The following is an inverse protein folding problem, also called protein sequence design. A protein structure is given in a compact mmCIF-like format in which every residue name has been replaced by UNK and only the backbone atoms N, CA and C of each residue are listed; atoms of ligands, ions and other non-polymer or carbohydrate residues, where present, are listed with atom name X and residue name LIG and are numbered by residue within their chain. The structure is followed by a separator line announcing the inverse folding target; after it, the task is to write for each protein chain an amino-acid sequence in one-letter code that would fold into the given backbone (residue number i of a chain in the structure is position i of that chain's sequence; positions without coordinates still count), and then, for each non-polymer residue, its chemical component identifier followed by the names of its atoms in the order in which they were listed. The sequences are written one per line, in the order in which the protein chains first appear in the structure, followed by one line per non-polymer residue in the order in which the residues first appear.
data_IF_832100199760
#
_entry.id   IF_832100199760
#
_cell.length_a   1.000
_cell.length_b   1.000
_cell.length_c   1.000
_cell.angle_alpha   90.00
_cell.angle_beta   90.00
_cell.angle_gamma   90.00
#
_symmetry.space_group_name_H-M   'P 1'
#
loop_
_entity.id
_entity.type
_entity.pdbx_description
1 polymer ?
#
# COMPACT_ATOMS: atom_id res chain seq x y z
N UNK A 1 -22.63 8.81 12.99
CA UNK A 1 -22.15 8.56 14.04
C UNK A 1 -21.52 7.27 14.07
N UNK A 2 -20.01 6.99 14.37
CA UNK A 2 -19.11 5.83 14.04
C UNK A 2 -19.59 4.82 15.36
N UNK A 3 -19.92 4.16 15.15
CA UNK A 3 -20.51 2.85 16.07
C UNK A 3 -18.84 2.17 16.22
N UNK A 4 -18.79 1.91 17.24
CA UNK A 4 -17.37 1.10 17.47
C UNK A 4 -17.23 -0.24 17.75
N UNK A 5 -16.19 -0.70 17.01
CA UNK A 5 -15.87 -1.91 16.92
C UNK A 5 -16.28 -2.97 18.66
N UNK A 6 -16.62 -3.79 18.39
CA UNK A 6 -17.05 -4.81 19.44
C UNK A 6 -16.88 -6.00 19.12
N UNK A 7 -16.16 -7.06 20.14
CA UNK A 7 -15.58 -7.99 20.28
C UNK A 7 -16.63 -9.28 19.26
N UNK A 8 -17.79 -8.96 19.45
CA UNK A 8 -18.60 -9.49 18.80
C UNK A 8 -18.29 -9.49 16.79
N UNK A 9 -18.17 -8.30 16.62
CA UNK A 9 -18.15 -7.81 15.09
C UNK A 9 -16.69 -8.50 14.60
N UNK A 10 -15.98 -8.56 15.93
CA UNK A 10 -14.42 -9.34 15.42
C UNK A 10 -14.64 -10.47 14.84
N UNK A 11 -14.88 -11.41 15.87
CA UNK A 11 -15.85 -12.63 16.01
C UNK A 11 -16.65 -13.27 14.45
N UNK A 12 -17.73 -12.62 14.27
CA UNK A 12 -18.41 -12.41 13.01
C UNK A 12 -17.82 -12.38 11.94
N UNK A 13 -16.49 -11.30 11.72
CA UNK A 13 -15.67 -11.03 10.81
C UNK A 13 -14.63 -11.92 10.26
N UNK A 14 -14.18 -12.70 11.68
CA UNK A 14 -13.12 -13.87 11.74
C UNK A 14 -13.73 -15.04 10.84
N UNK A 15 -14.88 -15.32 10.63
CA UNK A 15 -15.88 -16.38 9.86
C UNK A 15 -15.30 -16.24 8.36
N UNK A 16 -15.38 -15.23 7.83
CA UNK A 16 -14.76 -14.88 6.25
C UNK A 16 -13.78 -14.18 5.72
N UNK A 17 -12.63 -14.59 6.84
CA UNK A 17 -11.59 -13.74 6.54
C UNK A 17 -10.45 -15.13 6.83
N UNK A 18 -9.36 -15.02 6.36
CA UNK A 18 -8.26 -16.22 6.59
C UNK A 18 -7.33 -15.69 7.77
N UNK A 19 -7.57 -14.75 8.59
CA UNK A 19 -6.48 -14.09 9.38
C UNK A 19 -6.36 -14.58 10.26
N UNK A 20 -5.00 -15.11 11.15
CA UNK A 20 -4.92 -16.01 12.16
C UNK A 20 -4.71 -15.78 13.66
N UNK A 21 -4.96 -14.36 13.35
CA UNK A 21 -4.59 -13.25 14.72
C UNK A 21 -5.86 -12.76 14.76
N UNK A 22 -6.42 -12.44 16.16
CA UNK A 22 -7.86 -11.32 16.26
C UNK A 22 -7.71 -10.09 16.23
N UNK A 23 -6.21 -9.67 16.11
CA UNK A 23 -5.89 -8.09 16.55
C UNK A 23 -5.49 -7.88 14.17
N UNK A 24 -5.15 -8.49 13.43
CA UNK A 24 -5.48 -8.87 12.09
C UNK A 24 -7.10 -8.99 11.46
N UNK A 25 -7.61 -9.62 11.74
CA UNK A 25 -8.88 -9.51 12.10
C UNK A 25 -9.57 -8.13 11.91
N UNK A 26 -9.17 -7.83 13.92
CA UNK A 26 -10.20 -6.22 13.92
C UNK A 26 -9.66 -5.58 12.83
N UNK A 27 -8.29 -4.99 12.59
CA UNK A 27 -7.79 -4.22 11.75
C UNK A 27 -7.94 -4.43 10.11
N UNK A 28 -8.47 -5.61 10.08
CA UNK A 28 -9.08 -5.87 8.46
C UNK A 28 -10.51 -5.14 8.19
N UNK A 29 -11.13 -5.71 9.45
CA UNK A 29 -12.50 -5.13 9.70
C UNK A 29 -12.49 -3.53 9.67
N UNK A 30 -11.54 -2.92 10.66
CA UNK A 30 -11.52 -1.82 10.90
C UNK A 30 -11.59 -0.82 9.72
N UNK A 31 -10.27 -1.82 8.25
CA UNK A 31 -9.90 -1.04 6.89
C UNK A 31 -11.13 -0.67 6.25
N UNK A 32 -12.30 -2.49 6.09
CA UNK A 32 -13.49 -2.34 5.74
C UNK A 32 -13.90 -1.51 5.63
N UNK A 33 -14.42 -1.08 7.28
CA UNK A 33 -15.82 0.43 7.93
C UNK A 33 -14.85 1.35 6.88
N UNK A 34 -13.65 2.30 7.18
CA UNK A 34 -12.54 2.90 6.79
C UNK A 34 -13.18 2.90 4.99
N UNK A 35 -12.56 2.07 4.55
CA UNK A 35 -12.98 2.32 3.36
C UNK A 35 -14.62 2.37 2.83
N UNK A 36 -15.48 1.72 3.06
CA UNK A 36 -16.83 2.17 2.80
C UNK A 36 -17.25 3.49 3.73
N UNK A 37 -16.36 3.45 4.25
CA UNK A 37 -17.00 5.26 4.90
C UNK A 37 -16.42 6.27 3.98
N UNK A 38 -14.83 6.51 3.71
CA UNK A 38 -14.36 6.93 2.88
C UNK A 38 -15.36 7.57 1.23
N UNK A 39 -15.99 6.27 0.91
CA UNK A 39 -15.96 6.10 -0.59
C UNK A 39 -17.81 6.43 -0.30
N UNK A 40 -18.36 5.86 0.95
CA UNK A 40 -20.33 6.30 0.80
C UNK A 40 -19.86 8.22 0.94
N UNK A 41 -18.69 8.76 1.28
CA UNK A 41 -19.20 10.40 2.00
C UNK A 41 -19.03 10.64 -0.13
N UNK A 42 -20.47 11.92 -0.43
CA UNK A 42 -20.45 12.34 -1.78
C UNK A 42 -19.39 13.50 -2.01
N UNK A 43 -18.01 13.57 -1.04
CA UNK A 43 -17.23 14.74 -1.72
C UNK A 43 -16.17 13.79 -1.61
N UNK A 44 -15.74 13.10 -0.99
CA UNK A 44 -14.74 12.07 -0.85
C UNK A 44 -14.96 11.17 -2.47
N UNK A 45 -15.53 10.56 -2.09
CA UNK A 45 -15.63 9.40 -3.24
C UNK A 45 -15.57 9.76 -5.15
N UNK A 46 -15.24 11.44 -4.79
CA UNK A 46 -15.07 11.77 -6.38
C UNK A 46 -13.95 13.40 -6.42
N UNK A 47 -13.20 12.56 -5.01
CA UNK A 47 -11.88 13.50 -4.63
C UNK A 47 -10.47 12.52 -4.68
N UNK A 48 -10.70 11.62 -4.13
CA UNK A 48 -9.71 10.78 -4.15
C UNK A 48 -10.05 9.04 -4.94
N UNK A 49 -8.90 8.61 -4.99
CA UNK A 49 -8.58 7.47 -5.55
C UNK A 49 -7.63 6.77 -4.80
N UNK A 50 -8.60 5.18 -4.07
CA UNK A 50 -7.56 4.35 -3.74
C UNK A 50 -6.27 3.48 -4.30
N UNK A 51 -5.59 3.09 -4.15
CA UNK A 51 -4.63 2.27 -5.01
C UNK A 51 -4.20 1.20 -3.99
N UNK A 52 -2.80 0.26 -4.57
CA UNK A 52 -1.91 0.00 -3.37
C UNK A 52 -2.84 -1.55 -3.08
N UNK A 53 -1.68 -2.18 -2.39
CA UNK A 53 -1.72 -3.70 -2.20
C UNK A 53 -2.98 -4.12 -1.39
N UNK A 54 -3.65 -3.30 -0.27
CA UNK A 54 -4.77 -3.42 0.24
C UNK A 54 -5.86 -3.84 -0.88
N UNK A 55 -6.09 -2.50 -2.04
CA UNK A 55 -6.93 -2.06 -2.45
C UNK A 55 -6.86 -3.88 -3.46
N UNK A 56 -5.86 -3.82 -4.01
CA UNK A 56 -5.91 -5.24 -5.00
C UNK A 56 -5.94 -6.51 -4.29
N UNK A 57 -5.43 -6.55 -2.73
CA UNK A 57 -6.23 -7.88 -2.07
C UNK A 57 -7.80 -7.74 -1.70
N UNK A 58 -8.41 -6.46 -1.42
CA UNK A 58 -9.56 -6.57 -0.93
C UNK A 58 -10.39 -6.68 -2.30
N UNK A 59 -10.20 -5.98 -3.11
CA UNK A 59 -11.21 -5.82 -4.41
C UNK A 59 -11.04 -6.64 -5.33
N UNK A 60 -9.70 -7.04 -5.89
CA UNK A 60 -9.49 -7.50 -7.01
C UNK A 60 -8.75 -9.09 -6.62
N UNK A 61 -8.47 -9.46 -5.97
CA UNK A 61 -7.70 -11.01 -5.77
C UNK A 61 -8.05 -11.35 -4.69
N UNK A 62 -9.60 -12.13 -5.05
CA UNK A 62 -9.91 -13.20 -3.97
C UNK A 62 -10.22 -14.54 -4.16
N UNK A 63 -9.38 -15.20 -3.28
CA UNK A 63 -9.17 -14.73 -1.79
C UNK A 63 -7.96 -14.02 -1.81
N UNK A 64 -7.51 -12.87 -0.65
CA UNK A 64 -6.69 -12.37 -0.44
C UNK A 64 -4.84 -13.23 -0.17
N UNK A 65 -3.99 -12.85 -0.95
CA UNK A 65 -3.09 -14.07 -1.09
C UNK A 65 -2.14 -13.25 0.09
N UNK A 66 -1.95 -12.50 0.73
CA UNK A 66 -1.32 -11.96 2.18
C UNK A 66 -2.68 -10.82 3.01
N UNK A 67 -1.90 -10.46 4.25
CA UNK A 67 -2.39 -9.31 5.06
C UNK A 67 -2.08 -8.32 4.66
N UNK A 68 -2.54 -7.13 4.86
CA UNK A 68 -2.36 -6.01 4.38
C UNK A 68 -3.23 -4.94 4.99
N UNK A 69 -2.64 -3.92 5.67
CA UNK A 69 -3.19 -3.00 6.90
C UNK A 69 -3.37 -1.56 5.92
N UNK A 70 -2.25 -1.07 5.28
CA UNK A 70 -2.13 0.60 4.62
C UNK A 70 -3.44 1.01 3.91
N UNK A 71 -3.23 2.04 4.12
CA UNK A 71 -4.32 2.63 3.03
C UNK A 71 -3.86 3.71 2.17
N UNK A 72 -3.60 3.26 1.04
CA UNK A 72 -3.19 3.77 -0.17
C UNK A 72 -4.09 4.81 -0.84
N UNK A 73 -4.16 6.33 -0.41
CA UNK A 73 -4.68 7.21 -1.11
C UNK A 73 -3.83 8.39 -2.03
N UNK A 74 -4.83 8.38 -3.65
CA UNK A 74 -4.46 9.49 -4.03
C UNK A 74 -5.23 10.41 -4.59
N UNK A 75 -5.18 11.88 -4.79
CA UNK A 75 -6.15 12.79 -5.52
C UNK A 75 -6.51 11.96 -6.40
N UNK A 76 -8.15 12.46 -6.84
CA UNK A 76 -8.48 12.37 -8.74
C UNK A 76 -7.98 13.26 -9.24
N UNK A 77 -7.50 12.87 -10.63
CA UNK A 77 -6.82 13.75 -11.79
C UNK A 77 -5.54 13.88 -10.83
N UNK A 78 -5.10 13.98 -10.15
CA UNK A 78 -3.65 14.40 -9.78
C UNK A 78 -2.66 13.65 -10.65
N UNK A 79 -1.45 14.36 -11.18
CA UNK A 79 -0.39 13.90 -12.04
C UNK A 79 0.83 13.83 -10.99
N UNK A 80 1.64 12.74 -10.58
CA UNK A 80 2.79 12.91 -9.58
C UNK A 80 4.27 13.55 -11.05
N UNK A 81 4.73 14.44 -10.30
CA UNK A 81 5.87 14.84 -11.22
C UNK A 81 7.32 14.46 -11.05
N UNK A 82 8.13 14.38 -11.68
CA UNK A 82 9.29 13.25 -12.29
C UNK A 82 10.07 13.70 -10.77
N UNK A 83 9.90 15.32 -9.76
CA UNK A 83 10.69 15.92 -9.06
C UNK A 83 9.96 14.75 -7.57
N UNK A 84 9.27 15.01 -7.72
CA UNK A 84 8.08 13.72 -6.73
C UNK A 84 8.39 12.23 -6.68
N UNK A 85 8.49 11.92 -7.34
CA UNK A 85 9.39 10.42 -7.59
C UNK A 85 10.80 10.41 -7.05
N UNK A 86 11.77 11.43 -7.57
CA UNK A 86 12.83 11.41 -7.05
C UNK A 86 12.83 11.11 -5.63
N UNK A 87 12.11 12.79 -5.25
CA UNK A 87 12.66 12.56 -3.82
C UNK A 87 11.64 11.48 -2.88
N UNK A 88 10.73 10.82 -3.29
CA UNK A 88 10.33 9.36 -2.80
C UNK A 88 11.42 8.37 -2.99
N UNK A 89 11.75 7.91 -4.13
CA UNK A 89 13.11 7.27 -4.25
C UNK A 89 14.26 7.37 -3.29
N UNK A 90 14.55 8.53 -3.36
CA UNK A 90 15.82 9.19 -2.40
C UNK A 90 15.65 8.93 -1.08
N UNK A 91 14.21 9.09 -0.80
CA UNK A 91 13.74 8.62 0.62
C UNK A 91 14.19 6.95 1.56
N UNK A 92 13.35 6.00 0.47
CA UNK A 92 13.69 5.11 0.28
C UNK A 92 15.06 4.65 0.32
N UNK A 93 16.13 5.34 -0.56
CA UNK A 93 17.31 4.70 -0.45
C UNK A 93 18.62 5.13 0.40
N UNK A 94 17.87 6.22 1.36
CA UNK A 94 18.36 6.82 2.56
C UNK A 94 18.17 5.55 3.62
N UNK A 95 16.82 4.69 3.22
CA UNK A 95 16.54 4.20 4.51
C UNK A 95 17.42 2.57 4.62
N UNK A 96 17.55 2.29 5.79
CA UNK A 96 18.61 1.12 5.77
C UNK A 96 17.29 -0.35 5.73
N UNK A 97 16.01 -0.40 5.90
CA UNK A 97 15.46 -1.45 6.15
C UNK A 97 15.16 -1.65 4.48
N UNK A 98 14.79 -0.72 3.71
CA UNK A 98 14.22 -0.54 2.00
C UNK A 98 15.62 -1.13 1.63
N UNK A 99 17.09 -0.60 1.87
CA UNK A 99 17.77 -0.76 1.54
C UNK A 99 18.18 -2.64 1.15
N UNK A 100 17.62 -3.46 2.06
CA UNK A 100 18.47 -4.48 2.84
C UNK A 100 16.83 -5.72 2.68
N UNK A 101 16.04 -4.85 1.85
CA UNK A 101 14.59 -5.81 1.77
C UNK A 101 14.91 -7.35 0.70
N UNK A 102 15.55 -6.83 -0.42
CA UNK A 102 15.76 -7.95 -1.56
C UNK A 102 17.03 -8.92 -0.80
N UNK A 103 17.57 -8.81 0.22
CA UNK A 103 18.98 -9.75 0.39
C UNK A 103 18.01 -11.11 0.97
N UNK A 104 17.31 -11.29 1.30
CA UNK A 104 16.50 -12.63 1.52
C UNK A 104 15.99 -13.02 0.19
N UNK A 105 15.66 -12.68 -0.90
CA UNK A 105 15.18 -13.36 -1.91
C UNK A 105 16.08 -13.35 -3.18
N UNK A 106 17.50 -12.92 -2.80
CA UNK A 106 18.53 -12.73 -3.74
C UNK A 106 18.80 -14.35 -4.22
N UNK A 107 18.74 -14.93 -4.88
CA UNK A 107 19.59 -16.58 -5.52
C UNK A 107 21.27 -16.32 -4.79
N UNK A 108 21.11 -17.81 -4.55
CA UNK A 108 22.67 -17.59 -3.99
C UNK A 108 23.65 -17.21 -5.01
N UNK A 109 24.74 -16.14 -4.72
CA UNK A 109 26.13 -16.03 -5.69
C UNK A 109 25.26 -14.65 -6.31
N UNK A 110 24.37 -14.16 -6.25
CA UNK A 110 23.81 -12.99 -6.78
C UNK A 110 24.04 -12.04 -6.02
N UNK A 111 24.57 -10.61 -6.38
CA UNK A 111 24.70 -9.41 -5.58
C UNK A 111 24.36 -8.86 -6.45
N UNK A 112 23.46 -7.70 -5.48
CA UNK A 112 22.37 -6.59 -5.55
C UNK A 112 22.29 -5.26 -4.68
N UNK A 113 23.19 -4.07 -5.40
CA UNK A 113 23.33 -2.53 -5.15
C UNK A 113 22.05 -1.94 -5.30
N UNK A 114 21.50 -1.95 -3.91
CA UNK A 114 19.92 -1.40 -4.20
C UNK A 114 20.33 0.77 -4.67
N UNK A 115 21.67 0.60 -4.62
CA UNK A 115 21.87 2.50 -4.74
C UNK A 115 22.27 2.41 -6.44
N UNK A 116 22.66 1.56 -6.79
CA UNK A 116 23.53 1.63 -8.41
C UNK A 116 21.66 0.71 -9.17
N UNK A 117 20.70 0.40 -8.59
CA UNK A 117 19.38 -0.08 -8.85
C UNK A 117 18.88 1.86 -8.79
N UNK A 118 18.85 2.49 -7.86
CA UNK A 118 18.36 3.39 -7.59
C UNK A 118 18.62 4.30 -9.10
N UNK A 119 20.05 4.57 -8.90
CA UNK A 119 20.35 5.60 -9.88
C UNK A 119 20.00 5.21 -11.62
N UNK A 120 19.80 3.95 -11.63
CA UNK A 120 19.40 3.10 -13.02
C UNK A 120 17.97 3.48 -13.12
N UNK A 121 17.06 3.55 -12.29
CA UNK A 121 15.63 4.07 -11.97
C UNK A 121 15.77 5.67 -12.54
N UNK A 122 16.01 6.31 -11.86
CA UNK A 122 16.33 7.74 -11.93
C UNK A 122 16.72 7.96 -13.69
N UNK A 123 17.50 7.62 -13.77
CA UNK A 123 18.12 7.91 -14.99
C UNK A 123 17.70 7.56 -15.96
N UNK A 124 17.01 6.27 -16.57
CA UNK A 124 16.41 5.38 -17.13
C UNK A 124 14.84 5.54 -17.30
N UNK A 125 14.13 5.29 -15.88
CA UNK A 125 12.66 5.14 -16.05
C UNK A 125 12.19 6.61 -15.54
N UNK A 126 12.53 7.79 -14.98
CA UNK A 126 11.73 8.87 -14.26
C UNK A 126 12.10 9.69 -14.81
N UNK A 127 13.22 9.86 -15.65
CA UNK A 127 13.62 10.80 -16.79
C UNK A 127 12.77 11.10 -17.99
N UNK A 128 11.64 9.67 -17.90
CA UNK A 128 11.14 9.59 -19.06
C UNK A 128 9.77 10.52 -18.61
N UNK A 129 9.66 10.61 -16.84
CA UNK A 129 8.42 11.50 -16.52
C UNK A 129 8.62 13.37 -16.71
N UNK A 130 7.35 14.10 -17.13
CA UNK A 130 8.01 15.03 -17.10
C UNK A 130 8.56 16.31 -16.51
N UNK A 131 9.34 17.14 -16.71
CA UNK A 131 10.28 18.01 -15.66
C UNK A 131 9.01 18.65 -15.42
N UNK A 132 8.12 18.51 -14.41
CA UNK A 132 7.53 19.53 -13.67
C UNK A 132 7.51 19.59 -11.96
#
# INVERSE_FOLDING_TARGET
MITPITRRDVIAHQSVVPWPSQVQVEQDLLLCRAMVTLFDDAFLQGQIAMRGGTLLHKVHLAPASRYSDDIDLRMEGSVAGRSEFVALLDAHLADRGFCSDMNPLLRVGITYDPQQAGDYVKTKLLSLLPAR
#
